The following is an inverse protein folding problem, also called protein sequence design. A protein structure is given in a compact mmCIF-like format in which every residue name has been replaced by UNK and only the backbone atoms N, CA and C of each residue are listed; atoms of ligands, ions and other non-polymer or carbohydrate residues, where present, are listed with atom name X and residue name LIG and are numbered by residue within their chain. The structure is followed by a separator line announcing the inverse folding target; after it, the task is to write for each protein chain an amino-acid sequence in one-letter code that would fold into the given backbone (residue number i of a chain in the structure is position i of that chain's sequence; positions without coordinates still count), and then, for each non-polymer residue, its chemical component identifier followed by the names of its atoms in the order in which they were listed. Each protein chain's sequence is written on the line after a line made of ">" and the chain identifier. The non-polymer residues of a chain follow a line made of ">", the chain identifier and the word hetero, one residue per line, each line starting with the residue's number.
data_IF_679422124898
#
_entry.id   IF_679422124898
#
_cell.length_a   1.000
_cell.length_b   1.000
_cell.length_c   1.000
_cell.angle_alpha   90.00
_cell.angle_beta   90.00
_cell.angle_gamma   90.00
#
_symmetry.space_group_name_H-M   'P 1'
#
loop_
_entity.id
_entity.type
_entity.pdbx_description
1 polymer ?
#
# COMPACT_ATOMS: atom_id res chain seq x y z
N UNK A 1 -7.26 -14.08 -19.97
CA UNK A 1 -8.39 -13.40 -19.84
C UNK A 1 -7.28 -12.49 -18.52
N UNK A 2 -7.95 -11.14 -18.14
CA UNK A 2 -7.65 -9.95 -17.77
C UNK A 2 -8.65 -10.62 -16.11
N UNK A 3 -7.78 -10.37 -15.34
CA UNK A 3 -8.26 -11.20 -13.78
C UNK A 3 -9.00 -9.56 -13.82
N UNK A 4 -10.16 -9.48 -13.12
CA UNK A 4 -11.11 -8.14 -12.34
C UNK A 4 -10.72 -8.53 -10.99
N UNK A 5 -10.47 -7.92 -10.49
CA UNK A 5 -11.10 -7.92 -8.57
C UNK A 5 -12.27 -7.34 -8.28
N UNK A 6 -13.05 -7.81 -7.65
CA UNK A 6 -14.07 -7.51 -6.46
C UNK A 6 -13.35 -6.26 -5.43
N UNK A 7 -14.15 -5.18 -5.03
CA UNK A 7 -13.74 -4.34 -4.30
C UNK A 7 -13.25 -5.47 -2.73
N UNK A 8 -14.25 -7.20 -2.23
CA UNK A 8 -14.04 -7.48 -1.31
C UNK A 8 -12.78 -7.90 -1.37
N UNK A 9 -11.79 -8.64 -2.37
CA UNK A 9 -10.57 -9.33 -3.30
C UNK A 9 -10.01 -8.01 -3.62
N UNK A 10 -9.75 -7.11 -3.49
CA UNK A 10 -9.17 -5.68 -3.08
C UNK A 10 -8.78 -5.33 -1.90
N UNK A 11 -10.00 -5.29 -1.17
CA UNK A 11 -10.22 -4.96 0.58
C UNK A 11 -9.21 -6.00 0.81
N UNK A 12 -9.03 -7.41 0.91
CA UNK A 12 -8.25 -8.92 1.21
C UNK A 12 -7.10 -8.45 1.30
N UNK A 13 -6.77 -7.77 -0.26
CA UNK A 13 -5.09 -7.77 -0.62
C UNK A 13 -4.80 -6.46 0.18
N UNK A 14 -5.18 -5.32 0.57
CA UNK A 14 -4.55 -4.54 1.36
C UNK A 14 -4.26 -4.99 2.81
N UNK A 15 -5.54 -5.82 3.20
CA UNK A 15 -5.42 -5.99 4.38
C UNK A 15 -4.24 -6.98 5.06
N UNK A 16 -3.66 -7.63 3.55
CA UNK A 16 -2.46 -8.35 3.27
C UNK A 16 -1.24 -7.76 3.13
N UNK A 17 -1.33 -6.57 3.12
CA UNK A 17 -0.07 -5.45 2.81
C UNK A 17 0.03 -5.06 4.34
N UNK A 18 -1.27 -4.47 4.27
CA UNK A 18 -0.96 -3.93 5.99
C UNK A 18 -0.33 -4.53 7.59
N UNK A 19 -0.60 -5.52 7.34
CA UNK A 19 -0.16 -6.81 8.40
C UNK A 19 1.58 -6.96 7.96
N UNK A 20 1.80 -6.99 6.67
CA UNK A 20 3.02 -7.22 6.26
C UNK A 20 4.14 -6.19 6.25
N UNK A 21 3.75 -4.57 6.16
CA UNK A 21 4.07 -3.83 6.73
C UNK A 21 4.16 -3.09 8.24
N UNK A 22 3.20 -3.98 8.81
CA UNK A 22 2.86 -4.11 10.19
C UNK A 22 3.93 -4.66 10.64
N UNK A 23 4.49 -5.68 10.27
CA UNK A 23 5.71 -7.25 10.94
C UNK A 23 7.17 -6.16 10.15
N UNK A 24 6.90 -5.58 9.33
CA UNK A 24 8.60 -4.92 9.00
C UNK A 24 8.61 -3.88 9.86
N UNK A 25 7.87 -2.87 10.43
CA UNK A 25 7.38 -1.93 11.06
C UNK A 25 8.19 -2.88 12.47
N UNK A 26 7.63 -3.48 12.98
CA UNK A 26 7.79 -4.48 14.16
C UNK A 26 9.44 -4.92 14.38
N UNK A 27 10.30 -4.86 13.35
CA UNK A 27 11.79 -5.09 12.99
C UNK A 27 12.51 -4.42 12.68
N UNK A 28 12.04 -3.33 13.03
CA UNK A 28 12.90 -1.65 12.42
C UNK A 28 13.28 -2.16 10.71
N UNK A 29 12.34 -2.64 10.14
CA UNK A 29 13.30 -3.21 8.44
C UNK A 29 13.47 -1.75 7.95
N UNK A 30 14.27 -1.83 7.16
CA UNK A 30 15.01 -1.12 6.10
C UNK A 30 13.93 -0.36 5.36
N UNK A 31 13.45 0.71 5.20
CA UNK A 31 12.62 1.88 4.20
C UNK A 31 12.61 1.07 2.75
N UNK A 32 13.68 0.15 2.33
CA UNK A 32 13.59 -0.21 0.95
C UNK A 32 12.65 -1.90 0.87
N UNK A 33 12.98 -2.30 2.07
CA UNK A 33 11.58 -3.84 2.65
C UNK A 33 10.44 -3.05 1.92
N UNK A 34 10.04 -1.73 2.42
CA UNK A 34 8.58 -1.51 3.17
C UNK A 34 8.74 -1.46 1.82
N UNK A 35 9.25 -0.77 1.20
CA UNK A 35 8.69 -0.30 -0.73
C UNK A 35 8.71 -1.70 -1.22
N UNK A 36 9.58 -2.62 -0.89
CA UNK A 36 9.55 -3.88 -2.15
C UNK A 36 7.99 -4.41 -1.39
N UNK A 37 8.08 -4.57 -0.25
CA UNK A 37 5.97 -4.81 0.19
C UNK A 37 5.13 -4.72 -0.79
N UNK A 38 5.34 -2.74 -0.58
CA UNK A 38 4.30 -2.24 -1.21
C UNK A 38 4.49 -2.59 -2.76
N UNK A 39 5.37 -2.19 -3.33
CA UNK A 39 5.47 -2.96 -5.08
C UNK A 39 4.30 -3.43 -5.22
N UNK A 40 4.66 -4.66 -4.65
CA UNK A 40 3.32 -6.43 -5.15
C UNK A 40 1.94 -6.06 -5.24
N UNK A 41 1.89 -4.84 -4.14
CA UNK A 41 0.22 -4.55 -4.22
C UNK A 41 0.35 -3.80 -5.57
N UNK A 42 1.04 -2.92 -5.67
CA UNK A 42 0.69 -1.93 -6.86
C UNK A 42 0.73 -1.98 -8.40
N UNK A 43 1.36 -3.23 -8.48
CA UNK A 43 1.44 -4.21 -9.56
C UNK A 43 -0.12 -4.19 -9.93
N UNK A 44 -0.97 -4.14 -9.24
CA UNK A 44 -2.16 -4.55 -9.66
C UNK A 44 -2.75 -3.45 -10.78
N UNK A 45 -3.02 -3.54 -11.93
CA UNK A 45 -3.36 -3.06 -13.13
C UNK A 45 -4.39 -1.65 -12.92
N UNK A 46 -4.51 -1.25 -12.94
CA UNK A 46 -5.71 -0.40 -13.25
C UNK A 46 -7.01 -0.65 -13.56
N UNK A 47 -6.27 -1.71 -15.01
CA UNK A 47 -7.56 -2.08 -15.72
C UNK A 47 -8.13 -3.54 -15.38
N UNK A 48 -7.49 -4.17 -14.35
CA UNK A 48 -8.08 -5.10 -13.60
C UNK A 48 -9.10 -4.65 -12.71
N UNK A 49 -9.30 -3.36 -12.16
CA UNK A 49 -10.51 -2.77 -11.27
C UNK A 49 -10.84 -1.93 -11.58
N UNK A 50 -12.52 -1.98 -11.45
CA UNK A 50 -13.64 -1.88 -11.70
C UNK A 50 -13.64 -0.02 -11.58
N UNK A 51 -14.25 0.65 -12.67
CA UNK A 51 -14.48 2.04 -12.71
C UNK A 51 -14.93 2.88 -11.47
N UNK A 52 -15.84 2.00 -10.84
CA UNK A 52 -16.53 2.85 -9.22
C UNK A 52 -15.11 2.72 -8.83
N UNK A 53 -14.71 1.72 -8.35
CA UNK A 53 -13.38 1.13 -7.52
C UNK A 53 -12.50 2.29 -7.35
N UNK A 54 -11.81 2.58 -8.42
CA UNK A 54 -10.31 3.38 -9.06
C UNK A 54 -10.17 4.38 -8.07
N UNK A 55 -11.55 5.00 -7.93
CA UNK A 55 -11.14 6.12 -6.36
C UNK A 55 -11.10 5.86 -5.01
N UNK A 56 -12.07 4.94 -4.33
CA UNK A 56 -11.39 4.24 -3.55
C UNK A 56 -10.10 3.11 -3.57
N UNK A 57 -9.47 2.28 -4.49
CA UNK A 57 -8.53 1.59 -4.96
C UNK A 57 -7.15 2.75 -3.94
N UNK A 58 -7.25 4.14 -5.15
CA UNK A 58 -6.09 5.00 -4.89
C UNK A 58 -6.08 5.80 -3.25
N UNK A 59 -7.83 6.18 -2.71
CA UNK A 59 -7.22 6.44 -1.66
C UNK A 59 -6.89 5.33 -0.59
N UNK A 60 -6.93 4.35 -0.78
CA UNK A 60 -5.94 2.97 -0.10
C UNK A 60 -5.01 2.91 -0.14
N UNK A 61 -4.26 3.05 -1.21
CA UNK A 61 -2.79 3.07 -1.40
C UNK A 61 -2.35 4.49 -0.74
N UNK A 62 -2.76 5.11 -1.16
CA UNK A 62 -2.43 6.50 -0.29
C UNK A 62 -2.39 6.62 1.05
N UNK A 63 -3.61 6.55 1.86
CA UNK A 63 -3.51 5.93 3.03
C UNK A 63 -2.70 4.91 4.01
N UNK A 64 -2.59 4.31 2.92
CA UNK A 64 -1.50 3.18 3.69
C UNK A 64 -0.07 3.35 3.25
N UNK A 65 0.13 4.14 2.34
CA UNK A 65 1.20 4.70 2.14
C UNK A 65 1.98 6.19 3.74
N UNK A 66 0.86 6.79 3.41
CA UNK A 66 1.34 7.82 5.07
C UNK A 66 1.25 6.92 6.47
N UNK A 67 -0.04 6.07 6.74
CA UNK A 67 0.43 5.04 7.92
C UNK A 67 1.50 4.68 8.20
N UNK A 68 2.41 3.92 7.04
CA UNK A 68 3.73 3.48 6.74
C UNK A 68 4.86 4.17 6.53
N UNK A 69 4.82 5.66 6.46
CA UNK A 69 6.10 6.23 6.69
C UNK A 69 6.18 6.66 5.03
N UNK A 70 5.82 5.90 4.60
CA UNK A 70 6.22 6.23 2.51
C UNK A 70 5.98 7.28 1.86
N UNK A 71 5.83 8.23 2.65
CA UNK A 71 5.76 9.54 2.21
C UNK A 71 7.36 10.39 1.80
N UNK A 72 7.45 11.08 1.27
CA UNK A 72 8.29 12.62 1.78
C UNK A 72 8.11 12.97 2.61
N UNK A 73 6.74 13.70 2.90
CA UNK A 73 6.08 13.95 4.29
C UNK A 73 6.30 13.15 5.30
N UNK A 74 6.57 11.85 5.65
CA UNK A 74 6.78 11.15 6.21
C UNK A 74 8.15 11.28 7.20
N UNK A 75 9.25 11.76 6.08
CA UNK A 75 10.16 11.68 6.09
C UNK A 75 11.08 13.18 6.85
N UNK A 76 10.18 14.09 6.42
CA UNK A 76 10.20 15.55 7.55
C UNK A 76 9.68 15.57 8.50
N UNK A 77 9.00 14.29 9.13
CA UNK A 77 8.78 14.46 10.66
C UNK A 77 9.70 13.61 11.52
N UNK A 78 10.23 12.33 11.05
CA UNK A 78 11.60 11.89 11.59
C UNK A 78 13.33 12.62 11.45
N UNK A 79 13.09 13.44 10.82
CA UNK A 79 14.47 14.43 10.98
C UNK A 79 14.14 15.24 12.32
N UNK A 80 15.12 14.62 13.20
CA UNK A 80 15.03 15.57 14.09
C UNK A 80 16.12 16.89 13.80
N UNK A 81 15.98 18.24 14.04
CA UNK A 81 16.36 19.70 13.68
C UNK A 81 17.42 20.07 14.84
#
# INVERSE_FOLDING_TARGET
>A
MRVRYSREQLAAKFAELDTELLRLAAIDAPEEELWVAFEHLVHVPTSSIEQADRRWWWEQVYGAMERHGLTALSRLVSEPR
#
